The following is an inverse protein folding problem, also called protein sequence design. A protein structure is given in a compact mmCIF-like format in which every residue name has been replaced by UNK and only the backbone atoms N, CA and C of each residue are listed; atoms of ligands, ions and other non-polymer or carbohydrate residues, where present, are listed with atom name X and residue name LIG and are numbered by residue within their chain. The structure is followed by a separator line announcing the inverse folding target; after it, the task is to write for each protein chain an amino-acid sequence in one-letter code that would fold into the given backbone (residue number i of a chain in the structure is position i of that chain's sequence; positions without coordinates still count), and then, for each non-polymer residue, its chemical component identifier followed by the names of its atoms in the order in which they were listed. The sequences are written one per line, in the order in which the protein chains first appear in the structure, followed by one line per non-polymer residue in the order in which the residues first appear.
data_IF_767700140161
#
_entry.id   IF_767700140161
#
_cell.length_a   1.000
_cell.length_b   1.000
_cell.length_c   1.000
_cell.angle_alpha   90.00
_cell.angle_beta   90.00
_cell.angle_gamma   90.00
#
_symmetry.space_group_name_H-M   'P 1'
#
loop_
_entity.id
_entity.type
_entity.pdbx_description
1 polymer ?
#
# COMPACT_ATOMS: atom_id res chain seq x y z
N UNK A 1 -23.97 79.96 13.13
CA UNK A 1 -23.36 81.03 12.67
C UNK A 1 -21.49 80.83 12.80
N UNK A 2 -21.37 80.94 11.77
CA UNK A 2 -19.85 80.35 11.75
C UNK A 2 -19.17 81.48 12.01
N UNK A 3 -17.61 81.50 12.91
CA UNK A 3 -16.50 81.94 11.72
C UNK A 3 -15.24 81.16 12.88
N UNK A 4 -14.37 80.86 11.77
CA UNK A 4 -13.02 80.13 11.89
C UNK A 4 -12.01 81.05 12.54
N UNK A 5 -11.02 80.49 13.04
CA UNK A 5 -9.63 80.63 13.14
C UNK A 5 -8.36 79.68 13.35
N UNK A 6 -7.66 79.50 11.90
CA UNK A 6 -6.47 78.81 11.60
C UNK A 6 -5.59 78.31 13.40
N UNK A 7 -5.16 77.11 12.55
CA UNK A 7 -4.39 76.43 13.49
C UNK A 7 -2.87 75.85 12.49
N UNK A 8 -2.09 76.99 13.09
CA UNK A 8 -0.54 76.68 12.41
C UNK A 8 0.42 76.86 13.32
N UNK A 9 1.39 75.37 13.45
CA UNK A 9 3.17 75.16 13.90
C UNK A 9 3.70 75.57 14.93
N UNK A 10 3.78 74.10 15.38
CA UNK A 10 5.45 73.87 15.60
C UNK A 10 6.18 74.63 16.72
N UNK A 11 7.17 74.05 17.71
CA UNK A 11 7.16 72.74 17.71
C UNK A 11 8.14 72.77 19.01
N UNK A 12 8.62 71.88 19.85
CA UNK A 12 9.53 71.18 20.63
C UNK A 12 9.85 72.50 21.82
N UNK A 13 10.03 71.90 23.29
CA UNK A 13 11.23 71.40 24.37
C UNK A 13 10.75 71.68 25.67
N UNK A 14 11.05 70.21 26.45
CA UNK A 14 11.33 70.47 27.71
C UNK A 14 10.75 71.20 28.85
N UNK A 15 9.67 69.90 29.64
CA UNK A 15 10.15 70.03 31.13
C UNK A 15 9.78 68.71 31.87
N UNK A 16 10.80 68.30 32.79
CA UNK A 16 11.19 67.55 33.58
C UNK A 16 9.90 67.23 34.39
N UNK A 17 9.37 65.62 34.35
CA UNK A 17 8.46 65.94 36.50
C UNK A 17 8.29 63.61 36.90
N UNK A 18 8.88 63.87 37.48
CA UNK A 18 9.14 62.69 39.08
C UNK A 18 8.54 61.70 38.36
N UNK A 19 8.15 60.52 38.00
CA UNK A 19 7.79 59.01 38.28
C UNK A 19 8.17 58.48 39.38
N UNK A 20 7.07 58.06 41.07
CA UNK A 20 7.55 57.31 42.03
C UNK A 20 7.83 56.08 41.63
N UNK A 21 8.81 55.52 42.34
CA UNK A 21 8.98 53.88 42.43
C UNK A 21 7.97 53.35 42.95
N UNK A 22 7.36 52.75 42.26
CA UNK A 22 6.19 51.56 43.22
C UNK A 22 7.08 50.52 42.86
N UNK A 23 7.38 49.95 43.88
CA UNK A 23 7.54 48.04 44.24
C UNK A 23 6.68 47.41 44.09
N UNK A 24 6.53 46.45 43.13
CA UNK A 24 6.33 45.39 42.48
C UNK A 24 6.43 44.11 42.87
N UNK A 25 6.08 43.65 44.34
CA UNK A 25 6.75 42.29 44.98
C UNK A 25 5.87 40.71 44.63
N UNK A 26 6.96 40.34 43.93
CA UNK A 26 7.25 38.81 43.36
C UNK A 26 6.02 38.00 43.40
N UNK A 27 5.53 37.86 42.70
CA UNK A 27 4.20 36.47 42.43
C UNK A 27 5.26 35.12 42.12
N UNK A 28 4.26 34.19 42.82
CA UNK A 28 5.04 32.73 42.65
C UNK A 28 5.08 32.33 41.10
N UNK A 29 6.08 31.74 40.64
CA UNK A 29 6.78 30.50 39.95
C UNK A 29 5.35 29.61 39.19
N UNK A 30 5.72 30.48 37.98
CA UNK A 30 5.40 30.20 36.37
C UNK A 30 5.74 28.80 36.02
N UNK A 31 5.41 27.92 36.17
CA UNK A 31 5.88 26.31 35.48
C UNK A 31 6.65 26.78 34.02
N UNK A 32 7.77 27.21 33.96
CA UNK A 32 8.81 27.83 32.59
C UNK A 32 8.75 25.52 32.20
N UNK A 33 7.68 25.94 31.05
CA UNK A 33 7.93 24.62 30.69
C UNK A 33 9.38 24.20 29.81
N UNK A 34 10.54 23.28 30.32
CA UNK A 34 11.60 23.28 29.73
C UNK A 34 11.29 23.30 28.21
N UNK A 35 11.78 24.43 27.47
CA UNK A 35 11.98 23.76 26.57
C UNK A 35 12.96 22.56 26.01
N UNK A 36 12.44 21.43 25.55
CA UNK A 36 12.86 19.97 24.87
C UNK A 36 14.04 20.73 23.79
N UNK A 37 15.68 19.85 24.44
CA UNK A 37 16.67 20.67 24.12
C UNK A 37 16.73 20.11 22.65
N UNK A 38 17.22 21.35 21.78
CA UNK A 38 17.62 21.20 20.58
C UNK A 38 18.43 20.38 19.65
N UNK A 39 19.34 20.08 20.86
CA UNK A 39 20.29 18.63 20.56
C UNK A 39 19.10 17.66 20.75
N UNK A 40 18.22 16.78 21.35
CA UNK A 40 17.12 15.92 21.44
C UNK A 40 16.27 15.63 20.33
N UNK A 41 16.08 17.20 19.85
CA UNK A 41 15.19 17.51 18.66
C UNK A 41 15.86 17.19 17.29
N UNK A 42 16.98 17.50 17.39
CA UNK A 42 18.12 17.06 16.08
C UNK A 42 18.41 15.71 15.86
N UNK A 43 18.84 14.71 17.08
CA UNK A 43 18.88 13.89 16.95
C UNK A 43 17.86 12.37 16.63
N UNK A 44 16.51 13.11 17.51
CA UNK A 44 15.28 12.57 16.56
C UNK A 44 15.34 12.46 15.25
N UNK A 45 15.04 13.67 14.74
CA UNK A 45 14.83 14.02 13.22
C UNK A 45 15.92 13.10 11.89
N UNK A 46 17.62 13.37 13.02
CA UNK A 46 18.13 12.71 12.07
C UNK A 46 18.39 11.58 12.16
N UNK A 47 17.89 10.89 12.88
CA UNK A 47 17.31 9.34 12.58
C UNK A 47 15.87 8.78 12.21
N UNK A 48 15.27 9.80 12.52
CA UNK A 48 14.14 9.61 11.16
C UNK A 48 14.66 9.94 9.58
N UNK A 49 14.96 10.80 9.62
CA UNK A 49 15.50 11.07 7.98
C UNK A 49 16.65 10.30 7.49
N UNK A 50 17.17 9.36 8.56
CA UNK A 50 18.48 8.17 8.54
C UNK A 50 17.39 7.45 7.48
N UNK A 51 16.75 7.00 8.54
CA UNK A 51 15.52 5.76 8.12
C UNK A 51 15.04 6.17 6.66
N UNK A 52 14.43 6.99 6.88
CA UNK A 52 13.85 7.44 5.37
C UNK A 52 14.63 7.42 4.34
N UNK A 53 15.87 7.77 4.46
CA UNK A 53 16.78 7.64 3.61
C UNK A 53 17.27 6.26 2.84
N UNK A 54 17.73 5.30 3.95
CA UNK A 54 18.37 4.14 4.04
C UNK A 54 17.25 3.64 3.52
N UNK A 55 15.68 3.92 3.36
CA UNK A 55 14.62 2.54 2.89
C UNK A 55 14.55 2.79 1.26
N UNK A 56 14.94 4.32 0.56
CA UNK A 56 15.15 4.90 -0.67
C UNK A 56 16.05 3.32 -1.65
N UNK A 57 16.88 3.24 -1.32
CA UNK A 57 17.20 2.13 -2.42
C UNK A 57 16.59 0.83 -2.73
N UNK A 58 15.65 0.20 -1.50
CA UNK A 58 14.94 -0.44 -1.81
C UNK A 58 13.51 -0.13 -2.55
N UNK A 59 13.05 0.93 -3.22
CA UNK A 59 12.12 1.34 -4.06
C UNK A 59 12.71 1.34 -5.38
N UNK A 60 13.79 1.38 -5.68
CA UNK A 60 14.58 1.03 -7.39
C UNK A 60 14.48 -0.46 -7.86
N UNK A 61 14.75 -1.16 -6.48
CA UNK A 61 15.12 -2.91 -6.85
C UNK A 61 13.78 -3.66 -6.75
N UNK A 62 13.21 -2.99 -6.23
CA UNK A 62 11.35 -3.90 -6.31
C UNK A 62 11.02 -3.24 -7.70
N UNK A 63 10.71 -1.95 -8.25
CA UNK A 63 10.48 -2.17 -9.39
C UNK A 63 11.10 -2.90 -10.63
N UNK A 64 12.21 -3.23 -10.50
CA UNK A 64 13.39 -3.46 -11.85
C UNK A 64 13.35 -4.92 -11.86
N UNK A 65 12.60 -6.00 -10.88
CA UNK A 65 12.80 -7.43 -10.82
C UNK A 65 11.77 -8.36 -11.81
N UNK A 66 10.36 -7.28 -11.76
CA UNK A 66 8.97 -8.05 -12.23
C UNK A 66 9.93 -8.25 -13.99
N UNK A 67 10.00 -7.01 -14.16
CA UNK A 67 10.91 -7.45 -15.99
C UNK A 67 11.79 -8.73 -16.19
N UNK A 68 12.52 -8.99 -15.32
CA UNK A 68 13.32 -10.18 -15.79
C UNK A 68 12.68 -11.38 -15.19
N UNK A 69 11.65 -11.98 -15.63
CA UNK A 69 11.25 -12.92 -15.60
C UNK A 69 10.96 -13.24 -17.17
N UNK A 70 11.86 -14.07 -17.75
CA UNK A 70 12.10 -14.35 -18.94
C UNK A 70 10.61 -15.78 -19.12
N UNK A 71 10.41 -16.12 -18.03
CA UNK A 71 9.67 -17.48 -18.03
C UNK A 71 8.16 -17.09 -19.12
N UNK A 72 7.43 -17.61 -19.61
CA UNK A 72 6.85 -17.63 -20.49
C UNK A 72 5.60 -18.81 -19.92
N UNK A 73 4.71 -18.01 -20.24
CA UNK A 73 3.29 -18.66 -19.69
C UNK A 73 2.69 -19.24 -20.81
N UNK A 74 1.96 -20.79 -21.51
CA UNK A 74 1.54 -21.09 -22.20
C UNK A 74 -0.15 -20.32 -22.24
N UNK A 75 -0.19 -19.71 -23.20
CA UNK A 75 -1.33 -18.88 -23.13
C UNK A 75 -1.48 -18.87 -25.35
N UNK A 76 -1.86 -20.22 -25.89
CA UNK A 76 -1.74 -20.56 -26.76
C UNK A 76 -3.31 -20.85 -27.51
N UNK A 77 -4.13 -21.18 -26.24
CA UNK A 77 -5.48 -21.63 -26.69
C UNK A 77 -6.37 -20.99 -24.97
N UNK A 78 -7.69 -20.86 -24.83
CA UNK A 78 -8.20 -21.39 -23.60
C UNK A 78 -8.18 -22.20 -22.70
N UNK A 79 -8.13 -23.83 -23.26
CA UNK A 79 -7.46 -24.62 -22.53
C UNK A 79 -6.15 -24.53 -21.78
N UNK A 80 -5.18 -24.52 -22.91
CA UNK A 80 -3.75 -24.19 -21.88
C UNK A 80 -4.01 -22.83 -21.13
N UNK A 81 -4.26 -21.73 -21.12
CA UNK A 81 -5.02 -19.99 -20.57
C UNK A 81 -5.10 -20.96 -19.32
N UNK A 82 -6.29 -21.50 -19.25
CA UNK A 82 -7.27 -22.09 -18.03
C UNK A 82 -6.13 -23.41 -17.08
N UNK A 83 -5.24 -23.70 -17.76
CA UNK A 83 -4.52 -25.04 -17.64
C UNK A 83 -3.48 -24.20 -16.72
N UNK A 84 -2.96 -23.60 -17.47
CA UNK A 84 -1.72 -22.63 -16.47
C UNK A 84 -2.00 -21.79 -15.51
N UNK A 85 -3.26 -20.90 -15.66
CA UNK A 85 -3.43 -20.27 -14.14
C UNK A 85 -3.80 -21.12 -13.18
N UNK A 86 -4.82 -22.09 -13.44
CA UNK A 86 -5.28 -23.02 -12.19
C UNK A 86 -3.85 -23.60 -12.01
N UNK A 87 -3.01 -23.93 -12.24
CA UNK A 87 -1.48 -24.71 -12.01
C UNK A 87 -0.77 -23.70 -11.11
N UNK A 88 -0.56 -22.47 -12.31
CA UNK A 88 0.13 -21.37 -10.81
C UNK A 88 -1.03 -21.05 -9.51
N UNK A 89 -1.71 -20.89 -9.69
CA UNK A 89 -2.65 -20.42 -8.61
C UNK A 89 -2.73 -21.37 -7.48
N UNK A 90 -3.05 -22.74 -8.41
CA UNK A 90 -2.96 -24.36 -6.94
C UNK A 90 -1.25 -24.46 -6.53
N UNK A 91 -0.42 -24.12 -7.11
CA UNK A 91 0.27 -24.43 -6.28
C UNK A 91 0.89 -23.42 -5.33
N UNK A 92 0.81 -22.32 -5.36
CA UNK A 92 0.86 -20.90 -4.95
C UNK A 92 -0.52 -21.07 -3.83
N UNK A 93 -1.23 -22.14 -3.75
CA UNK A 93 -2.02 -22.29 -2.89
C UNK A 93 -1.77 -23.19 -1.74
N UNK A 94 -1.28 -24.30 -2.04
CA UNK A 94 -0.21 -25.16 -1.47
C UNK A 94 1.03 -24.77 -0.31
N UNK A 95 1.99 -23.86 -1.46
CA UNK A 95 3.01 -22.73 -0.71
C UNK A 95 2.44 -22.08 0.06
N UNK A 96 1.35 -21.87 0.05
CA UNK A 96 0.90 -20.46 0.91
C UNK A 96 0.30 -21.11 2.34
N UNK A 97 -0.60 -21.98 1.70
CA UNK A 97 -1.86 -22.22 3.27
C UNK A 97 -1.75 -24.07 3.43
N UNK A 98 -1.26 -24.30 2.30
CA UNK A 98 -1.17 -26.50 1.96
C UNK A 98 -0.39 -26.69 3.44
N UNK A 99 -0.55 -27.83 3.93
CA UNK A 99 -0.71 -28.40 5.33
C UNK A 99 1.21 -28.30 5.04
N UNK A 100 1.66 -28.42 4.75
CA UNK A 100 3.19 -28.33 4.29
C UNK A 100 4.34 -26.98 3.87
N UNK A 101 3.11 -25.87 3.61
CA UNK A 101 3.99 -24.81 3.70
C UNK A 101 4.92 -24.67 4.62
N UNK A 102 5.99 -23.62 4.45
CA UNK A 102 6.64 -22.32 5.01
C UNK A 102 6.14 -21.99 6.12
N UNK A 103 4.80 -21.00 5.73
CA UNK A 103 3.91 -20.66 6.24
C UNK A 103 3.11 -21.50 8.00
N UNK A 104 2.65 -22.64 7.52
CA UNK A 104 2.11 -23.66 8.13
C UNK A 104 3.34 -24.12 8.92
N UNK A 105 4.29 -24.66 8.65
CA UNK A 105 5.10 -25.10 9.77
C UNK A 105 5.60 -24.19 10.64
N UNK A 106 5.93 -22.54 9.98
CA UNK A 106 6.54 -21.93 10.96
C UNK A 106 5.36 -21.06 12.02
N UNK A 107 4.15 -21.55 11.51
CA UNK A 107 2.89 -21.48 12.45
C UNK A 107 2.93 -22.73 13.75
N UNK A 108 3.34 -24.00 12.87
CA UNK A 108 3.36 -24.96 14.33
C UNK A 108 4.64 -24.98 14.89
N UNK A 109 5.31 -24.39 14.93
CA UNK A 109 6.46 -24.28 15.38
C UNK A 109 6.86 -23.74 16.04
N UNK A 110 7.86 -23.69 17.54
CA UNK A 110 7.86 -22.29 18.65
C UNK A 110 8.76 -21.53 18.45
N UNK A 111 9.29 -21.22 17.38
CA UNK A 111 9.74 -19.81 16.72
C UNK A 111 9.15 -18.42 16.67
N UNK A 112 9.46 -17.80 17.49
CA UNK A 112 9.26 -16.51 17.79
C UNK A 112 9.60 -15.54 15.79
N UNK A 113 10.52 -16.15 15.15
CA UNK A 113 10.85 -15.60 13.90
C UNK A 113 11.00 -16.94 12.68
N UNK A 114 10.51 -16.66 11.76
CA UNK A 114 10.49 -17.67 10.80
C UNK A 114 12.46 -17.87 10.12
N UNK A 115 13.10 -18.50 9.72
CA UNK A 115 14.54 -18.63 8.87
C UNK A 115 14.49 -17.51 7.76
N UNK A 116 15.84 -16.95 8.09
CA UNK A 116 15.85 -15.26 6.90
C UNK A 116 16.09 -15.91 5.66
N UNK A 117 16.37 -17.53 5.23
CA UNK A 117 16.45 -18.31 4.10
C UNK A 117 14.94 -18.33 3.58
N UNK A 118 13.79 -18.89 4.77
CA UNK A 118 12.67 -19.38 4.01
C UNK A 118 11.96 -17.72 3.45
N UNK A 119 12.64 -16.25 4.75
CA UNK A 119 11.16 -15.30 4.04
C UNK A 119 11.98 -14.86 2.32
N UNK A 120 13.26 -15.68 2.01
CA UNK A 120 13.64 -14.53 0.98
C UNK A 120 12.99 -15.59 -0.19
N UNK A 121 13.50 -16.87 0.33
CA UNK A 121 12.57 -17.44 -0.87
C UNK A 121 11.27 -17.24 -1.13
N UNK A 122 10.02 -17.08 0.69
CA UNK A 122 9.10 -17.16 -0.20
C UNK A 122 8.71 -15.49 -0.78
N UNK A 123 9.66 -14.27 -0.47
CA UNK A 123 9.16 -13.29 -1.13
C UNK A 123 9.31 -13.18 -2.52
N UNK A 124 10.26 -13.87 -2.94
CA UNK A 124 10.86 -14.23 -4.10
C UNK A 124 9.48 -15.10 -5.05
N UNK A 125 9.68 -16.34 -4.23
CA UNK A 125 8.57 -17.09 -5.15
C UNK A 125 7.09 -16.31 -5.36
N UNK A 126 6.69 -15.59 -3.94
CA UNK A 126 5.44 -14.70 -4.12
C UNK A 126 5.41 -13.47 -5.70
N UNK A 127 6.43 -12.81 -5.26
CA UNK A 127 6.90 -12.08 -6.73
C UNK A 127 6.68 -12.70 -7.67
N UNK A 128 7.41 -13.81 -7.87
CA UNK A 128 7.30 -14.67 -9.19
C UNK A 128 5.75 -14.92 -10.20
N UNK A 129 5.14 -15.63 -8.99
CA UNK A 129 3.91 -16.02 -9.02
C UNK A 129 3.09 -14.54 -9.31
N UNK A 130 2.85 -13.86 -8.57
CA UNK A 130 2.74 -12.66 -9.16
C UNK A 130 2.73 -12.48 -10.57
N UNK A 131 3.74 -11.97 -10.70
CA UNK A 131 4.39 -11.45 -12.11
C UNK A 131 3.59 -12.56 -13.39
N UNK A 132 3.64 -13.85 -13.17
CA UNK A 132 2.82 -14.96 -13.95
C UNK A 132 1.61 -15.03 -14.21
N UNK A 133 1.05 -14.74 -12.78
CA UNK A 133 -0.40 -14.63 -12.51
C UNK A 133 -1.28 -13.94 -13.38
N UNK A 134 -0.53 -12.66 -13.29
CA UNK A 134 -1.03 -11.40 -14.39
C UNK A 134 -0.85 -11.94 -15.68
N UNK A 135 -0.10 -12.55 -16.37
CA UNK A 135 -0.22 -13.31 -17.42
C UNK A 135 -1.43 -14.07 -18.50
N UNK A 136 -1.89 -13.97 -17.34
CA UNK A 136 -3.48 -14.57 -17.99
C UNK A 136 -4.26 -13.82 -17.76
N UNK A 137 -4.22 -12.79 -17.86
CA UNK A 137 -5.50 -11.41 -17.75
C UNK A 137 -5.08 -10.59 -18.47
N UNK A 138 -6.31 -10.01 -19.63
CA UNK A 138 -6.26 -8.62 -19.62
C UNK A 138 -6.70 -7.68 -19.02
N UNK A 139 -5.65 -7.01 -18.79
CA UNK A 139 -5.31 -5.86 -17.84
C UNK A 139 -5.20 -4.07 -18.33
N UNK A 140 -5.57 -4.21 -19.95
CA UNK A 140 -5.18 -3.04 -20.82
C UNK A 140 -6.01 -1.98 -20.91
N UNK A 141 -7.29 -2.06 -20.00
CA UNK A 141 -7.91 -1.19 -19.25
C UNK A 141 -7.82 -0.71 -18.07
N UNK A 142 -6.71 -1.25 -17.43
CA UNK A 142 -6.17 -0.72 -15.98
C UNK A 142 -5.34 0.31 -16.06
N UNK A 143 -4.96 1.14 -15.46
CA UNK A 143 -3.89 1.93 -15.71
C UNK A 143 -2.43 0.95 -15.40
N UNK A 144 -1.56 1.66 -15.93
CA UNK A 144 -0.14 0.76 -15.50
C UNK A 144 0.14 1.05 -14.11
N UNK A 145 0.09 2.37 -13.65
CA UNK A 145 0.32 2.41 -12.36
C UNK A 145 -0.24 1.80 -11.40
N UNK A 146 -1.51 1.19 -10.92
CA UNK A 146 -2.11 -0.01 -10.09
C UNK A 146 -2.00 -1.14 -10.97
N UNK A 147 -1.20 -1.52 -11.85
CA UNK A 147 -1.93 -2.82 -12.87
C UNK A 147 -1.48 -3.77 -12.46
N UNK A 148 -0.08 -4.17 -11.77
CA UNK A 148 0.23 -4.92 -10.87
C UNK A 148 -0.62 -5.44 -9.61
N UNK A 149 -0.90 -4.68 -8.48
CA UNK A 149 -1.42 -4.25 -7.76
C UNK A 149 -3.25 -4.74 -7.18
N UNK A 150 -3.58 -4.45 -9.07
CA UNK A 150 -5.13 -4.86 -8.90
C UNK A 150 -5.19 -6.20 -9.78
N UNK A 151 -4.30 -6.20 -10.46
CA UNK A 151 -4.08 -7.46 -11.27
C UNK A 151 -4.02 -8.85 -10.33
N UNK A 152 -2.77 -8.50 -9.51
CA UNK A 152 -2.44 -9.29 -8.09
C UNK A 152 -4.24 -9.75 -7.31
N UNK A 153 -5.08 -8.92 -7.13
CA UNK A 153 -6.44 -8.80 -6.63
C UNK A 153 -7.31 -9.79 -7.16
N UNK A 154 -7.22 -9.40 -8.38
CA UNK A 154 -8.37 -10.22 -9.43
C UNK A 154 -7.76 -11.80 -9.71
N UNK A 155 -6.64 -11.60 -9.83
CA UNK A 155 -6.43 -13.40 -9.88
C UNK A 155 -6.64 -14.16 -8.78
N UNK A 156 -6.42 -13.28 -7.39
CA UNK A 156 -7.01 -14.11 -6.64
C UNK A 156 -8.55 -14.38 -6.37
N UNK A 157 -9.17 -13.39 -6.44
CA UNK A 157 -10.50 -13.71 -6.69
C UNK A 157 -11.09 -14.41 -7.47
N UNK A 158 -10.09 -14.38 -8.59
CA UNK A 158 -10.80 -15.63 -10.13
C UNK A 158 -10.22 -17.09 -9.52
N UNK A 159 -8.97 -17.45 -8.73
CA UNK A 159 -9.11 -18.36 -8.29
C UNK A 159 -9.78 -18.98 -7.18
N UNK A 160 -10.37 -18.33 -6.33
CA UNK A 160 -11.85 -17.87 -5.19
C UNK A 160 -12.76 -18.76 -6.21
N UNK A 161 -13.46 -17.65 -7.28
CA UNK A 161 -14.54 -18.29 -7.98
C UNK A 161 -14.31 -19.60 -8.52
N UNK A 162 -13.17 -19.70 -9.08
CA UNK A 162 -13.10 -20.90 -9.76
C UNK A 162 -13.23 -22.37 -8.60
N UNK A 163 -12.73 -22.22 -7.21
CA UNK A 163 -12.57 -23.32 -6.37
C UNK A 163 -14.24 -23.35 -5.41
N UNK A 164 -15.41 -22.22 -6.37
CA UNK A 164 -16.68 -22.62 -5.62
C UNK A 164 -17.69 -22.51 -6.64
N UNK A 165 -17.11 -22.39 -7.86
CA UNK A 165 -18.22 -22.94 -9.36
C UNK A 165 -18.04 -23.92 -9.80
N UNK A 166 -18.64 -24.88 -10.84
CA UNK A 166 -18.15 -26.52 -11.26
C UNK A 166 -17.58 -25.90 -12.42
N UNK A 167 -16.28 -26.55 -12.46
CA UNK A 167 -15.57 -26.64 -13.56
C UNK A 167 -15.69 -27.56 -14.47
N UNK A 168 -15.47 -27.03 -15.85
CA UNK A 168 -15.48 -28.08 -17.17
C UNK A 168 -14.38 -29.28 -17.33
N UNK A 169 -14.44 -29.97 -17.64
CA UNK A 169 -13.48 -31.08 -18.14
C UNK A 169 -12.09 -30.72 -18.81
N UNK A 170 -10.71 -30.50 -18.65
CA UNK A 170 -10.03 -29.60 -19.38
C UNK A 170 -10.29 -29.92 -21.08
N UNK A 171 -10.68 -31.27 -21.06
CA UNK A 171 -11.33 -32.04 -22.48
C UNK A 171 -12.09 -31.34 -23.30
N UNK A 172 -13.07 -30.67 -22.42
CA UNK A 172 -14.42 -29.44 -23.40
C UNK A 172 -14.21 -28.20 -23.55
N UNK A 173 -12.74 -27.66 -22.85
CA UNK A 173 -12.68 -26.38 -23.00
C UNK A 173 -11.67 -26.25 -24.14
N UNK A 174 -12.16 -26.14 -25.34
CA UNK A 174 -11.22 -25.55 -26.76
C UNK A 174 -9.50 -25.56 -26.80
N UNK A 175 -8.93 -25.94 -26.99
CA UNK A 175 -7.46 -25.95 -27.69
C UNK A 175 -7.14 -25.03 -29.08
N UNK A 176 -5.99 -24.78 -29.10
CA UNK A 176 -5.37 -24.27 -30.28
C UNK A 176 -5.78 -24.61 -31.81
N UNK A 177 -5.95 -25.69 -31.87
CA UNK A 177 -6.91 -26.66 -33.21
C UNK A 177 -8.41 -26.32 -33.38
N UNK A 178 -9.38 -26.16 -32.35
CA UNK A 178 -10.29 -26.06 -31.87
C UNK A 178 -10.59 -24.32 -32.07
N UNK A 179 -10.28 -24.11 -31.78
CA UNK A 179 -9.94 -22.28 -31.94
C UNK A 179 -9.44 -21.85 -33.10
N UNK A 180 -8.90 -22.66 -33.87
CA UNK A 180 -8.38 -22.06 -35.45
C UNK A 180 -9.71 -22.14 -36.35
N UNK A 181 -10.76 -23.06 -36.27
CA UNK A 181 -11.92 -23.06 -36.41
C UNK A 181 -13.04 -21.94 -36.15
N UNK A 182 -12.67 -21.80 -34.77
CA UNK A 182 -13.73 -20.82 -34.14
C UNK A 182 -13.70 -19.26 -35.14
N UNK A 183 -14.79 -18.55 -35.39
CA UNK A 183 -14.68 -17.14 -35.57
C UNK A 183 -14.38 -16.09 -34.88
N UNK A 184 -15.02 -16.27 -33.38
CA UNK A 184 -14.75 -14.87 -32.91
C UNK A 184 -13.14 -15.28 -31.90
N UNK A 185 -12.90 -16.25 -32.28
CA UNK A 185 -11.35 -16.47 -31.62
C UNK A 185 -11.60 -16.39 -29.85
N UNK A 186 -13.04 -16.61 -29.88
CA UNK A 186 -13.26 -16.32 -28.07
C UNK A 186 -14.07 -17.60 -27.59
N UNK A 187 -14.29 -17.88 -26.06
CA UNK A 187 -14.57 -18.96 -25.34
C UNK A 187 -15.14 -18.51 -24.18
N UNK A 188 -16.05 -19.10 -23.72
CA UNK A 188 -16.91 -18.36 -22.19
C UNK A 188 -17.53 -19.94 -21.47
N UNK A 189 -16.88 -19.93 -20.30
CA UNK A 189 -16.27 -20.91 -19.47
C UNK A 189 -18.03 -21.42 -19.11
N UNK A 190 -18.60 -22.63 -19.35
CA UNK A 190 -19.93 -22.75 -19.29
C UNK A 190 -20.58 -22.56 -18.58
N UNK A 191 -21.90 -21.95 -18.27
CA UNK A 191 -22.84 -21.74 -17.19
C UNK A 191 -22.36 -20.35 -16.05
N UNK A 192 -21.26 -19.71 -17.30
CA UNK A 192 -21.00 -18.12 -16.57
C UNK A 192 -20.72 -17.13 -17.58
N UNK A 193 -20.39 -16.23 -17.26
CA UNK A 193 -20.36 -14.76 -18.18
C UNK A 193 -18.81 -14.79 -18.38
N UNK A 194 -18.03 -16.05 -17.97
CA UNK A 194 -16.52 -15.73 -17.55
C UNK A 194 -15.93 -15.85 -19.10
N UNK A 195 -14.95 -15.18 -19.76
CA UNK A 195 -14.39 -15.20 -21.02
C UNK A 195 -13.00 -15.24 -21.27
N UNK A 196 -12.42 -16.00 -21.71
CA UNK A 196 -11.35 -16.27 -22.60
C UNK A 196 -11.19 -15.83 -24.03
N UNK A 197 -10.52 -14.87 -24.12
CA UNK A 197 -10.14 -14.27 -25.83
C UNK A 197 -9.05 -14.06 -26.51
N UNK A 198 -8.44 -14.05 -27.94
CA UNK A 198 -7.71 -13.74 -28.08
C UNK A 198 -7.11 -12.21 -27.70
N UNK A 199 -6.57 -11.76 -27.91
CA UNK A 199 -5.81 -10.64 -27.78
C UNK A 199 -5.65 -9.91 -29.22
N UNK A 200 -6.39 -9.18 -29.68
CA UNK A 200 -5.95 -8.34 -30.78
C UNK A 200 -4.49 -7.60 -31.47
N UNK A 201 -4.75 -6.56 -30.47
CA UNK A 201 -3.44 -5.37 -30.52
C UNK A 201 -2.49 -5.35 -29.36
N UNK A 202 -1.79 -5.33 -29.25
CA UNK A 202 -0.44 -4.41 -28.55
C UNK A 202 0.61 -5.79 -28.44
N UNK A 203 1.64 -5.49 -27.61
CA UNK A 203 2.63 -6.49 -26.77
C UNK A 203 2.12 -7.57 -26.75
N UNK A 204 1.34 -8.33 -26.29
CA UNK A 204 0.67 -9.19 -25.85
C UNK A 204 -0.50 -10.15 -27.40
N UNK A 205 -0.60 -9.33 -28.18
CA UNK A 205 -1.23 -10.50 -29.47
C UNK A 205 -1.09 -11.30 -30.16
N UNK A 206 -1.88 -12.22 -29.82
CA UNK A 206 -1.97 -13.56 -30.52
C UNK A 206 -2.08 -14.38 -29.35
N UNK A 207 -1.94 -13.88 -28.04
CA UNK A 207 -2.10 -14.36 -26.79
C UNK A 207 -3.91 -14.53 -26.19
N UNK A 208 -3.84 -15.82 -25.74
CA UNK A 208 -5.55 -16.02 -25.01
C UNK A 208 -5.63 -15.70 -23.74
N UNK A 209 -6.37 -15.17 -23.25
CA UNK A 209 -6.07 -14.28 -21.96
C UNK A 209 -7.43 -14.11 -21.34
N UNK A 210 -7.76 -13.96 -19.96
CA UNK A 210 -9.32 -14.02 -19.39
C UNK A 210 -9.46 -12.06 -19.85
N UNK A 211 -10.45 -12.25 -20.78
CA UNK A 211 -10.71 -10.73 -21.29
C UNK A 211 -11.14 -9.48 -20.38
N UNK A 212 -10.53 -8.56 -21.15
CA UNK A 212 -11.14 -7.52 -20.08
C UNK A 212 -12.65 -7.09 -19.47
N UNK A 213 -13.38 -7.54 -20.34
CA UNK A 213 -15.24 -7.82 -19.47
C UNK A 213 -14.96 -8.79 -18.31
N UNK A 214 -14.25 -9.94 -18.27
CA UNK A 214 -14.21 -10.44 -17.53
C UNK A 214 -13.37 -10.28 -16.55
N UNK A 215 -12.44 -9.28 -16.72
CA UNK A 215 -11.44 -8.78 -15.60
C UNK A 215 -12.05 -7.93 -14.86
N UNK A 216 -13.21 -6.81 -15.81
CA UNK A 216 -14.25 -5.68 -14.88
C UNK A 216 -14.96 -6.52 -13.87
N UNK A 217 -15.48 -7.53 -14.32
CA UNK A 217 -16.32 -8.33 -13.63
C UNK A 217 -16.41 -9.54 -12.70
N UNK A 218 -14.79 -9.42 -12.34
CA UNK A 218 -14.47 -10.28 -11.20
C UNK A 218 -14.81 -9.99 -9.86
N UNK A 219 -15.01 -8.50 -9.43
CA UNK A 219 -15.20 -8.44 -8.15
C UNK A 219 -16.68 -8.28 -7.69
N UNK A 220 -17.40 -8.40 -8.74
CA UNK A 220 -18.86 -8.33 -8.38
C UNK A 220 -19.11 -10.11 -8.42
N UNK A 221 -18.34 -10.98 -9.06
CA UNK A 221 -18.71 -12.74 -9.13
C UNK A 221 -17.67 -12.74 -8.01
N UNK A 222 -16.86 -12.44 -7.25
CA UNK A 222 -16.45 -12.69 -6.07
C UNK A 222 -17.14 -12.31 -4.87
N UNK A 223 -17.57 -11.39 -5.00
CA UNK A 223 -18.86 -10.59 -3.84
C UNK A 223 -19.72 -11.51 -3.70
N UNK A 224 -20.70 -12.25 -5.21
CA UNK A 224 -21.65 -12.36 -5.23
C UNK A 224 -21.86 -14.12 -4.51
N UNK A 225 -20.28 -14.95 -4.72
CA UNK A 225 -19.81 -16.19 -4.14
C UNK A 225 -19.67 -15.61 -2.70
N UNK A 226 -18.83 -15.00 -2.25
CA UNK A 226 -18.59 -14.64 -0.96
C UNK A 226 -19.84 -14.61 -0.15
N UNK A 227 -20.84 -13.66 -0.50
CA UNK A 227 -22.76 -13.56 0.44
C UNK A 227 -23.19 -14.76 0.01
N UNK A 228 -22.44 -16.11 -0.22
CA UNK A 228 -23.39 -17.16 -0.46
C UNK A 228 -23.28 -17.88 1.15
N UNK A 229 -24.40 -18.52 1.78
CA UNK A 229 -24.25 -19.58 2.64
C UNK A 229 -23.58 -20.66 2.42
N UNK A 230 -22.16 -20.67 2.55
CA UNK A 230 -21.27 -22.19 2.91
C UNK A 230 -21.78 -22.53 3.78
N UNK A 231 -21.35 -24.18 4.01
CA UNK A 231 -21.40 -24.43 5.46
C UNK A 231 -20.69 -24.39 6.24
N UNK A 232 -21.02 -24.85 7.32
CA UNK A 232 -20.33 -24.60 8.90
C UNK A 232 -18.79 -25.51 8.34
N UNK A 233 -17.95 -24.75 8.34
CA UNK A 233 -16.48 -25.09 8.16
C UNK A 233 -16.14 -25.00 7.29
N UNK A 234 -16.70 -24.78 6.20
CA UNK A 234 -16.02 -24.05 5.25
C UNK A 234 -14.66 -23.34 5.14
N UNK A 235 -13.61 -23.55 4.83
CA UNK A 235 -12.30 -23.14 4.75
C UNK A 235 -12.29 -21.18 4.55
N UNK A 236 -11.79 -20.34 4.84
CA UNK A 236 -11.80 -19.03 5.06
C UNK A 236 -11.34 -18.97 3.74
N UNK A 237 -11.78 -17.73 2.98
CA UNK A 237 -11.59 -17.60 1.59
C UNK A 237 -9.79 -17.18 1.42
N UNK A 238 -8.79 -17.63 0.81
CA UNK A 238 -7.46 -17.01 0.86
C UNK A 238 -7.42 -15.71 0.45
N UNK A 239 -8.11 -14.86 -0.20
CA UNK A 239 -8.45 -13.16 -0.68
C UNK A 239 -8.45 -12.80 0.87
N UNK A 240 -9.23 -13.54 2.13
CA UNK A 240 -9.50 -12.19 3.23
C UNK A 240 -8.49 -12.73 4.14
N UNK A 241 -7.95 -13.55 3.83
CA UNK A 241 -6.72 -14.00 4.53
C UNK A 241 -5.21 -13.48 3.83
N UNK A 242 -5.20 -12.95 2.66
CA UNK A 242 -4.09 -12.25 2.21
C UNK A 242 -4.29 -11.20 2.64
N UNK A 243 -5.52 -10.09 1.87
CA UNK A 243 -6.03 -8.78 2.00
C UNK A 243 -5.92 -8.68 3.29
N UNK A 244 -6.84 -9.19 4.51
CA UNK A 244 -7.60 -8.68 5.54
C UNK A 244 -6.60 -8.62 6.55
N UNK A 245 -5.43 -9.70 6.73
CA UNK A 245 -4.37 -9.63 7.99
C UNK A 245 -3.28 -8.64 7.59
N UNK A 246 -2.20 -8.17 8.41
CA UNK A 246 -1.09 -7.34 8.25
C UNK A 246 -0.05 -7.89 7.27
N UNK A 247 -0.70 -8.69 6.56
CA UNK A 247 0.51 -9.74 5.50
C UNK A 247 1.44 -8.94 4.88
N UNK A 248 1.16 -7.19 4.71
CA UNK A 248 2.23 -6.49 4.09
C UNK A 248 3.69 -6.11 5.11
N UNK A 249 2.47 -5.79 6.21
CA UNK A 249 3.20 -5.22 7.73
C UNK A 249 4.43 -6.43 8.00
N UNK A 250 3.60 -8.18 8.22
CA UNK A 250 4.60 -9.23 7.94
C UNK A 250 5.49 -9.03 6.58
N UNK A 251 5.54 -9.09 5.97
CA UNK A 251 6.90 -9.15 4.92
C UNK A 251 7.50 -8.11 5.12
N UNK A 252 7.28 -6.94 5.18
CA UNK A 252 8.59 -5.77 6.22
C UNK A 252 9.01 -5.68 7.25
N UNK A 253 8.05 -6.03 8.13
CA UNK A 253 8.90 -6.32 9.64
C UNK A 253 8.96 -7.55 10.29
N UNK A 254 9.28 -8.57 9.46
CA UNK A 254 8.89 -9.48 9.70
C UNK A 254 10.52 -10.05 10.52
N UNK A 255 11.52 -9.15 10.21
CA UNK A 255 12.92 -9.02 10.85
C UNK A 255 13.11 -8.66 11.81
N UNK A 256 11.96 -8.16 12.45
CA UNK A 256 11.73 -6.95 13.91
C UNK A 256 10.78 -7.24 14.41
N UNK A 257 9.86 -7.46 14.48
CA UNK A 257 8.60 -7.60 14.84
C UNK A 257 8.10 -9.14 14.97
N UNK A 258 7.82 -10.17 15.45
CA UNK A 258 7.05 -11.63 15.51
C UNK A 258 6.02 -11.61 14.28
N UNK A 259 6.36 -12.08 13.82
CA UNK A 259 4.73 -12.56 12.35
C UNK A 259 3.68 -13.15 13.31
N UNK A 260 4.13 -13.75 14.39
CA UNK A 260 2.65 -14.48 14.92
C UNK A 260 1.84 -13.00 15.62
N UNK A 261 2.27 -11.96 16.42
CA UNK A 261 1.83 -10.99 16.97
C UNK A 261 1.14 -10.00 16.08
N UNK A 262 1.17 -10.63 14.17
CA UNK A 262 0.10 -9.97 13.02
C UNK A 262 -0.88 -11.14 12.96
N UNK A 263 -0.14 -12.29 13.42
CA UNK A 263 -1.54 -13.83 13.00
C UNK A 263 -2.33 -13.52 13.86
N UNK A 264 -2.01 -13.50 15.43
CA UNK A 264 -3.17 -13.53 16.70
C UNK A 264 -3.63 -12.10 16.79
N UNK A 265 -3.84 -11.13 15.51
CA UNK A 265 -4.65 -10.24 15.70
C UNK A 265 -6.60 -10.37 16.24
N UNK A 266 -7.00 -9.42 17.20
CA UNK A 266 -8.74 -9.79 17.62
C UNK A 266 -8.81 -9.60 16.18
N UNK A 267 -10.48 -10.56 16.08
CA UNK A 267 -11.06 -10.63 14.71
C UNK A 267 -11.78 -9.43 14.63
N UNK A 268 -11.62 -8.42 16.00
CA UNK A 268 -12.83 -7.46 15.83
C UNK A 268 -12.17 -6.29 14.85
N UNK A 269 -10.61 -6.24 14.63
CA UNK A 269 -9.53 -5.32 13.66
C UNK A 269 -9.87 -6.10 12.27
N UNK A 270 -9.62 -7.18 12.50
CA UNK A 270 -10.24 -8.03 10.52
C UNK A 270 -11.36 -7.79 10.03
N UNK A 271 -12.01 -6.99 10.70
CA UNK A 271 -13.72 -6.96 9.96
C UNK A 271 -13.19 -5.73 9.38
N UNK A 272 -14.18 -5.35 8.42
CA UNK A 272 -13.82 -4.58 7.34
C UNK A 272 -15.09 -3.19 7.77
N UNK A 273 -14.35 -2.03 7.50
CA UNK A 273 -15.18 -0.73 7.23
C UNK A 273 -14.72 -0.35 5.83
N UNK A 274 -16.14 0.41 5.24
CA UNK A 274 -15.93 0.72 3.72
C UNK A 274 -14.81 -0.93 2.62
N UNK A 275 -15.15 -1.39 2.92
CA UNK A 275 -14.09 -2.83 2.32
C UNK A 275 -13.02 -2.78 2.62
N UNK A 276 -12.74 -2.01 3.83
CA UNK A 276 -11.14 -2.07 4.59
C UNK A 276 -11.06 -2.41 5.70
N UNK A 277 -10.00 -3.33 6.05
CA UNK A 277 -9.84 -3.83 7.49
C UNK A 277 -9.94 -2.25 8.83
N UNK A 278 -10.46 -2.62 9.48
CA UNK A 278 -10.28 -1.90 10.37
C UNK A 278 -8.98 -1.49 10.96
N UNK A 279 -7.85 -2.20 11.12
CA UNK A 279 -6.35 -1.65 11.58
C UNK A 279 -6.34 -1.25 10.64
N UNK A 280 -6.50 -1.47 9.18
CA UNK A 280 -5.68 -0.13 8.05
C UNK A 280 -5.78 1.29 8.18
N UNK A 281 -7.32 1.31 8.67
CA UNK A 281 -7.52 2.95 8.90
C UNK A 281 -7.10 3.40 10.70
N UNK A 282 -6.23 2.66 11.39
CA UNK A 282 -5.62 2.71 12.59
C UNK A 282 -3.92 3.16 11.96
N UNK A 283 -3.71 2.40 10.96
CA UNK A 283 -2.32 2.18 10.47
C UNK A 283 -2.47 3.38 9.97
N UNK A 284 -3.54 4.13 9.08
CA UNK A 284 -3.47 5.00 7.88
C UNK A 284 -3.31 6.51 8.87
N UNK A 285 -4.33 6.48 10.01
CA UNK A 285 -4.13 7.76 10.59
C UNK A 285 -3.07 8.06 11.81
N UNK A 286 -2.07 6.82 12.05
CA UNK A 286 -1.19 6.45 12.44
C UNK A 286 0.33 7.26 11.70
N UNK A 287 -0.01 6.84 10.38
CA UNK A 287 1.25 7.35 9.34
C UNK A 287 0.56 8.53 9.05
N UNK A 288 -0.76 9.20 8.94
CA UNK A 288 -0.85 10.37 8.80
C UNK A 288 -0.33 11.26 9.93
N UNK A 289 -0.40 11.33 11.31
CA UNK A 289 -0.23 11.68 12.45
C UNK A 289 1.57 11.74 12.43
N UNK A 290 2.52 10.65 12.14
CA UNK A 290 3.79 10.65 12.30
C UNK A 290 4.23 11.06 11.32
N UNK A 291 3.81 11.27 9.81
CA UNK A 291 3.75 12.57 8.68
C UNK A 291 4.20 13.50 9.49
N UNK A 292 2.55 14.02 9.93
CA UNK A 292 2.22 15.54 10.13
C UNK A 292 3.11 16.05 11.46
N UNK A 293 3.38 15.46 12.27
CA UNK A 293 4.72 14.96 13.27
C UNK A 293 6.05 15.58 12.70
N UNK A 294 6.31 14.66 11.55
CA UNK A 294 7.50 14.97 11.37
C UNK A 294 7.90 16.17 10.11
N UNK A 295 7.05 16.64 9.91
CA UNK A 295 6.40 17.96 8.82
C UNK A 295 6.40 18.88 10.07
N UNK A 296 5.83 19.00 11.23
CA UNK A 296 5.81 20.12 12.32
C UNK A 296 7.10 20.35 13.17
N UNK A 297 7.79 19.16 13.20
CA UNK A 297 9.44 19.05 13.87
C UNK A 297 10.51 19.77 12.77
N UNK A 298 10.79 19.63 11.37
CA UNK A 298 11.23 20.10 10.46
C UNK A 298 10.58 22.35 10.60
N UNK A 299 9.59 22.27 10.51
CA UNK A 299 9.49 23.70 10.56
C UNK A 299 10.12 24.17 11.67
N UNK A 300 9.48 23.72 13.23
CA UNK A 300 10.13 24.02 14.36
C UNK A 300 11.53 24.58 14.59
N UNK A 301 12.58 23.30 14.41
CA UNK A 301 13.45 23.08 13.97
C UNK A 301 14.40 24.77 12.83
N UNK A 302 13.48 24.51 11.63
CA UNK A 302 14.03 25.38 10.90
C UNK A 302 13.94 27.13 11.81
N UNK A 303 12.27 26.87 12.19
CA UNK A 303 11.99 28.76 12.43
C UNK A 303 12.99 28.95 13.73
N UNK A 304 13.53 27.70 14.90
CA UNK A 304 15.01 28.11 16.17
C UNK A 304 15.93 28.67 15.43
N UNK A 305 15.98 28.37 14.38
CA UNK A 305 18.16 28.98 13.98
C UNK A 305 17.83 29.80 13.10
N UNK A 306 17.23 30.79 13.90
CA UNK A 306 17.23 32.48 12.70
C UNK A 306 18.86 33.11 13.29
N UNK A 307 19.69 33.02 14.12
CA UNK A 307 20.80 34.31 14.57
C UNK A 307 22.29 33.79 14.03
N UNK A 308 22.35 32.84 13.13
CA UNK A 308 23.28 32.67 12.19
C UNK A 308 23.36 32.76 11.05
N UNK A 309 24.95 33.90 10.42
CA UNK A 309 25.01 33.87 9.18
C UNK A 309 25.69 33.00 8.41
N UNK A 310 25.68 32.07 7.38
CA UNK A 310 26.37 30.94 7.09
C UNK A 310 25.66 29.63 6.06
N UNK A 311 26.24 29.38 5.41
CA UNK A 311 25.88 27.84 4.58
C UNK A 311 24.71 27.11 5.12
N UNK A 312 24.96 26.58 6.33
CA UNK A 312 24.24 26.25 7.50
C UNK A 312 22.63 26.26 7.15
N UNK A 313 22.16 27.68 7.75
CA UNK A 313 21.06 28.63 7.45
C UNK A 313 20.35 27.74 6.42
N UNK A 314 21.09 28.71 5.67
CA UNK A 314 20.01 28.13 3.79
C UNK A 314 20.05 26.75 3.86
N UNK A 315 21.07 26.13 4.11
CA UNK A 315 19.89 24.62 4.23
C UNK A 315 19.47 24.20 4.97
N UNK A 316 19.13 24.88 6.11
CA UNK A 316 18.24 24.59 7.39
C UNK A 316 16.87 24.99 7.15
N UNK A 317 16.44 26.03 6.08
CA UNK A 317 15.48 26.81 5.69
C UNK A 317 15.01 26.35 4.75
N UNK A 318 15.77 25.23 4.04
CA UNK A 318 15.13 24.82 2.87
C UNK A 318 14.44 23.32 3.70
N UNK A 319 14.99 22.80 4.26
CA UNK A 319 14.73 21.54 5.24
C UNK A 319 12.96 20.74 5.23
N UNK A 320 12.14 21.73 5.26
CA UNK A 320 10.86 21.62 5.10
C UNK A 320 10.33 21.32 3.81
N UNK A 321 10.94 21.91 2.95
CA UNK A 321 10.64 21.42 1.48
C UNK A 321 11.30 20.06 0.76
N UNK A 322 12.68 20.00 1.77
CA UNK A 322 13.43 18.41 1.42
C UNK A 322 12.64 17.42 2.08
N UNK A 323 12.14 17.67 3.51
CA UNK A 323 10.94 16.79 4.03
C UNK A 323 10.26 15.92 3.46
N UNK A 324 9.47 17.50 2.89
CA UNK A 324 8.24 17.19 2.26
C UNK A 324 8.11 16.37 0.49
N UNK A 325 9.04 16.50 -0.19
CA UNK A 325 9.83 15.93 -1.38
C UNK A 325 10.44 14.75 -0.93
N UNK A 326 10.62 14.22 0.59
CA UNK A 326 10.98 12.66 0.81
C UNK A 326 9.82 11.75 1.07
N UNK A 327 9.15 12.43 2.07
CA UNK A 327 8.07 12.06 2.45
C UNK A 327 7.23 11.16 1.79
N UNK A 328 6.68 11.75 0.04
CA UNK A 328 5.86 11.58 -0.67
C UNK A 328 6.08 10.34 -1.37
N UNK A 329 7.18 9.58 -1.43
CA UNK A 329 7.85 8.80 -2.25
C UNK A 329 7.37 7.63 -1.60
N UNK A 330 7.83 7.75 0.00
CA UNK A 330 8.13 7.33 1.07
C UNK A 330 6.17 6.75 1.74
N UNK A 331 5.69 7.67 1.70
CA UNK A 331 3.83 7.21 1.97
C UNK A 331 3.10 6.68 0.32
N UNK A 332 3.81 6.65 -0.45
CA UNK A 332 3.44 6.12 -1.92
C UNK A 332 3.73 4.37 -1.35
N UNK A 333 4.62 4.31 -1.14
CA UNK A 333 5.30 2.78 -0.54
C UNK A 333 4.55 2.26 0.29
N UNK A 334 4.33 3.14 1.56
CA UNK A 334 3.88 2.72 2.88
C UNK A 334 2.15 2.23 2.33
N UNK A 335 1.59 3.20 1.00
CA UNK A 335 -0.08 2.77 1.25
C UNK A 335 -0.59 2.14 0.41
N UNK A 336 0.66 1.73 -0.73
CA UNK A 336 0.81 0.26 -1.87
C UNK A 336 1.31 -0.79 -1.46
N UNK A 337 2.60 -0.97 -0.78
CA UNK A 337 3.34 -2.11 -0.46
C UNK A 337 2.99 -2.70 0.84
N UNK A 338 3.02 -1.38 1.83
CA UNK A 338 2.62 -2.50 3.28
C UNK A 338 1.36 -2.54 3.81
N UNK A 339 0.46 -1.10 3.73
CA UNK A 339 -0.79 -1.25 4.09
C UNK A 339 -1.85 -1.77 2.80
N UNK A 340 -0.86 -1.79 1.58
CA UNK A 340 -2.09 -2.26 0.26
C UNK A 340 -3.28 -1.75 -0.08
N UNK A 341 -3.75 -0.28 0.29
CA UNK A 341 -4.95 0.46 0.32
C UNK A 341 -5.49 -0.01 -1.06
N UNK A 342 -6.51 -0.26 -1.34
CA UNK A 342 -7.04 -0.78 -2.56
C UNK A 342 -7.76 0.76 -2.97
N UNK A 343 -7.74 0.00 -4.56
CA UNK A 343 -8.14 1.49 -5.19
C UNK A 343 -9.36 1.57 -5.21
N UNK A 344 -10.28 1.30 -5.03
CA UNK A 344 -11.62 1.07 -5.28
C UNK A 344 -12.03 2.23 -4.32
N UNK A 345 -11.23 2.91 -2.91
CA UNK A 345 -11.56 3.54 -1.82
C UNK A 345 -11.21 5.08 -2.75
N UNK A 346 -10.65 5.17 -4.02
CA UNK A 346 -10.30 6.63 -4.42
C UNK A 346 -11.66 6.98 -5.13
N UNK A 347 -12.51 5.62 -6.14
CA UNK A 347 -13.33 6.26 -7.07
C UNK A 347 -14.50 5.66 -6.33
N UNK A 348 -14.78 6.01 -4.64
CA UNK A 348 -16.61 6.09 -3.74
C UNK A 348 -16.03 7.17 -2.94
N UNK A 349 -15.05 7.81 -3.09
CA UNK A 349 -14.54 9.26 -2.43
C UNK A 349 -14.60 10.30 -3.43
N UNK A 350 -13.80 10.17 -4.56
CA UNK A 350 -14.63 10.64 -5.74
C UNK A 350 -15.87 10.60 -6.66
#
# INVERSE_FOLDING_TARGET
MERALYFKNMTCSYSIFKLRRITLTAMPDCPVTRPISASILRGLFSLIFGLVLSIQPLFVRAAVRSDLILETVDTSSPRATLKGFMAVMTERYEMTLGPQSLFQTYLRSDRLFPEKVDIKETVDMLQRDRAMSLKFLDLTDIPVAISEQSGWRLTLQLMEIFHHIPMPSLSDVPDANAMQEQSLKKWTLPGTEIRIGLIESGPRAGQYQFTKETVAEIPVFFERIRNMDFAAGSPPFMYDTVFNLPTGLVAYLSYVVPPRWFMDIPSSLTYTLFGEPIWRWGALLFLLFLMGWVLWLSVRLSGRISFHHGAIVSLIRIMPAVTLVLLVPFICFVLGDVLRVTPHLYGRIT
#
